data_IF_731303397643
#
_entry.id   IF_731303397643
#
_cell.length_a   1.000
_cell.length_b   1.000
_cell.length_c   1.000
_cell.angle_alpha   90.00
_cell.angle_beta   90.00
_cell.angle_gamma   90.00
#
_symmetry.space_group_name_H-M   'P 1'
#
loop_
_entity.id
_entity.type
_entity.pdbx_description
1 polymer ?
#
# COMPACT_ATOMS: atom_id res chain seq x y z
N UNK A 1 21.81 59.10 78.42
CA UNK A 1 21.15 57.87 78.42
C UNK A 1 21.19 57.61 76.85
N UNK A 2 21.81 57.68 75.68
CA UNK A 2 23.44 56.97 76.02
C UNK A 2 23.84 56.89 74.49
N UNK A 3 24.75 58.05 74.22
CA UNK A 3 25.63 58.16 73.22
C UNK A 3 26.74 57.49 73.34
N UNK A 4 27.31 56.15 73.20
CA UNK A 4 28.12 55.54 73.07
C UNK A 4 29.16 56.11 71.92
N UNK A 5 29.93 56.65 72.17
CA UNK A 5 31.17 57.37 71.70
C UNK A 5 32.25 56.00 71.26
N UNK A 6 32.03 55.87 69.99
CA UNK A 6 33.74 55.02 69.49
C UNK A 6 34.82 55.65 69.56
N UNK A 7 35.36 54.98 70.73
CA UNK A 7 37.08 55.55 70.63
C UNK A 7 37.96 55.43 69.31
N UNK A 8 39.06 55.70 68.45
CA UNK A 8 39.72 55.61 67.70
C UNK A 8 40.71 54.63 67.44
N UNK A 9 40.99 53.88 68.63
CA UNK A 9 42.11 52.84 68.60
C UNK A 9 41.72 51.44 69.35
N UNK A 10 40.61 50.90 68.34
CA UNK A 10 40.48 49.54 68.80
C UNK A 10 40.09 48.43 67.58
N UNK A 11 41.61 48.30 66.72
CA UNK A 11 41.77 47.24 65.80
C UNK A 11 41.42 45.78 66.21
N UNK A 12 40.30 45.37 66.70
CA UNK A 12 39.98 43.97 66.77
C UNK A 12 40.40 42.88 66.07
N UNK A 13 41.26 42.32 65.91
CA UNK A 13 41.82 41.11 65.10
C UNK A 13 41.20 40.51 64.54
N UNK A 14 39.52 40.05 64.88
CA UNK A 14 38.82 39.59 63.46
C UNK A 14 38.37 40.91 62.64
N UNK A 15 38.37 42.34 62.92
CA UNK A 15 38.09 43.60 62.29
C UNK A 15 39.50 43.36 60.90
N UNK A 16 40.45 42.89 61.68
CA UNK A 16 41.74 43.16 60.76
C UNK A 16 41.87 41.74 59.48
N UNK A 17 41.26 40.72 60.36
CA UNK A 17 41.48 39.46 59.54
C UNK A 17 39.86 39.49 58.40
N UNK A 18 39.04 39.99 58.78
CA UNK A 18 37.78 40.47 58.13
C UNK A 18 38.22 41.17 56.84
N UNK A 19 38.92 42.44 57.12
CA UNK A 19 39.55 43.28 56.13
C UNK A 19 40.29 42.93 55.37
N UNK A 20 41.03 41.31 55.69
CA UNK A 20 42.48 40.97 54.77
C UNK A 20 41.74 40.09 53.71
N UNK A 21 40.68 39.24 54.45
CA UNK A 21 39.88 38.22 53.44
C UNK A 21 39.20 38.96 52.53
N UNK A 22 38.03 40.45 52.89
CA UNK A 22 37.79 41.07 51.85
C UNK A 22 38.72 41.80 50.58
N UNK A 23 39.84 41.96 51.38
CA UNK A 23 40.97 42.19 50.39
C UNK A 23 41.58 41.31 49.26
N UNK A 24 41.59 39.95 49.81
CA UNK A 24 42.03 38.88 49.11
C UNK A 24 40.87 38.41 48.23
N UNK A 25 40.08 39.79 47.82
CA UNK A 25 39.18 39.48 46.91
C UNK A 25 39.66 39.24 45.37
N UNK A 26 41.02 39.48 45.04
CA UNK A 26 41.61 39.04 44.10
C UNK A 26 41.12 37.85 43.40
N UNK A 27 41.52 36.88 44.79
CA UNK A 27 41.23 35.18 44.42
C UNK A 27 39.86 35.07 43.98
N UNK A 28 38.82 36.03 44.66
CA UNK A 28 37.61 35.61 44.01
C UNK A 28 37.25 36.45 42.98
N UNK A 29 37.72 37.38 42.45
CA UNK A 29 38.05 37.53 41.18
C UNK A 29 38.03 36.92 40.32
N UNK A 30 39.22 36.68 40.35
CA UNK A 30 39.74 35.60 39.53
C UNK A 30 39.14 34.32 39.23
N UNK A 31 38.51 33.87 40.41
CA UNK A 31 37.79 32.92 40.62
C UNK A 31 36.13 32.96 39.79
N UNK A 32 35.81 34.75 39.97
CA UNK A 32 34.45 34.56 39.08
C UNK A 32 34.55 35.08 37.88
N UNK A 33 35.61 35.34 37.85
CA UNK A 33 36.37 35.36 35.97
C UNK A 33 36.26 33.91 35.00
N UNK A 34 37.12 32.79 35.68
CA UNK A 34 36.73 31.68 35.46
C UNK A 34 35.64 30.86 35.62
N UNK A 35 34.22 31.04 36.27
CA UNK A 35 33.58 30.68 36.45
C UNK A 35 32.26 31.14 35.67
N UNK A 36 32.73 32.26 34.99
CA UNK A 36 32.07 32.78 33.85
C UNK A 36 32.58 32.46 32.75
N UNK A 37 33.84 32.50 32.44
CA UNK A 37 34.55 31.97 31.27
C UNK A 37 33.93 30.55 31.20
N UNK A 38 33.80 29.77 32.44
CA UNK A 38 33.31 28.00 32.23
C UNK A 38 32.09 28.34 31.79
N UNK A 39 31.08 28.96 32.12
CA UNK A 39 29.83 28.80 32.05
C UNK A 39 29.53 29.65 30.34
N UNK A 40 30.31 30.08 29.65
CA UNK A 40 30.40 30.53 28.28
C UNK A 40 30.54 29.64 27.67
N UNK A 41 32.08 28.67 27.92
CA UNK A 41 32.33 27.64 26.99
C UNK A 41 30.95 26.53 27.34
N UNK A 42 30.55 26.32 28.15
CA UNK A 42 29.46 25.35 28.43
C UNK A 42 28.41 26.08 27.46
N UNK A 43 28.08 27.20 27.95
CA UNK A 43 26.77 27.32 26.71
C UNK A 43 26.98 27.57 25.02
N UNK A 44 28.07 27.89 25.14
CA UNK A 44 28.94 27.35 23.24
C UNK A 44 28.88 26.08 23.13
N UNK A 45 29.59 25.01 24.02
CA UNK A 45 29.00 23.69 23.64
C UNK A 45 27.69 23.42 23.42
N UNK A 46 26.51 24.03 24.52
CA UNK A 46 25.14 23.65 24.51
C UNK A 46 24.88 24.26 22.47
N UNK A 47 25.30 25.62 22.80
CA UNK A 47 24.91 25.75 21.27
C UNK A 47 24.99 25.12 20.11
N UNK A 48 26.40 24.54 19.78
CA UNK A 48 27.22 23.87 18.69
C UNK A 48 26.91 22.07 18.91
N UNK A 49 26.38 21.57 20.13
CA UNK A 49 25.63 20.76 19.93
C UNK A 49 24.27 20.63 19.19
N UNK A 50 23.64 21.83 19.99
CA UNK A 50 22.19 21.97 19.26
C UNK A 50 22.29 22.17 18.00
N UNK A 51 23.27 22.99 17.03
CA UNK A 51 23.05 23.10 16.12
C UNK A 51 23.71 22.30 15.04
N UNK A 52 24.51 21.44 15.88
CA UNK A 52 24.98 19.91 15.27
C UNK A 52 23.83 18.94 14.57
N UNK A 53 22.83 18.61 15.89
CA UNK A 53 21.82 17.40 16.23
C UNK A 53 20.68 18.42 15.70
N UNK A 54 20.37 19.46 15.34
CA UNK A 54 19.65 20.21 14.53
C UNK A 54 19.12 19.78 12.93
N UNK A 55 20.13 19.80 11.98
CA UNK A 55 20.65 19.12 10.56
C UNK A 55 20.37 17.82 10.61
N UNK A 56 21.20 17.24 11.77
CA UNK A 56 21.03 15.66 11.38
C UNK A 56 19.97 14.91 12.09
N UNK A 57 18.89 15.57 12.72
CA UNK A 57 17.50 15.23 12.99
C UNK A 57 17.07 15.19 11.69
N UNK A 58 17.11 16.57 10.91
CA UNK A 58 16.39 16.82 9.82
C UNK A 58 16.58 16.18 8.50
N UNK A 59 17.99 15.47 8.28
CA UNK A 59 18.35 14.62 7.38
C UNK A 59 18.05 13.06 8.14
N UNK A 60 18.08 12.57 8.86
CA UNK A 60 17.32 11.35 8.94
C UNK A 60 16.68 11.43 8.93
N UNK A 61 15.40 12.31 9.48
CA UNK A 61 13.52 12.37 8.96
C UNK A 61 13.96 12.56 7.46
N UNK A 62 14.16 13.12 6.66
CA UNK A 62 14.37 13.14 5.43
C UNK A 62 14.31 11.85 4.47
N UNK A 63 15.82 11.08 4.87
CA UNK A 63 15.91 10.09 4.81
C UNK A 63 14.78 8.87 4.74
N UNK A 64 14.23 8.93 5.86
CA UNK A 64 13.44 8.14 6.53
C UNK A 64 12.11 8.14 5.29
N UNK A 65 11.92 9.40 5.74
CA UNK A 65 10.66 10.18 4.87
C UNK A 65 10.81 9.26 3.27
N UNK A 66 12.13 9.99 2.46
CA UNK A 66 11.89 9.22 0.96
C UNK A 66 12.36 7.92 0.92
N UNK A 67 12.67 7.22 1.57
CA UNK A 67 12.76 5.48 1.84
C UNK A 67 11.42 5.05 2.28
N UNK A 68 10.15 5.98 2.86
CA UNK A 68 8.84 5.41 2.88
C UNK A 68 8.05 5.71 2.08
N UNK A 69 8.39 6.63 1.22
CA UNK A 69 7.60 7.40 0.29
C UNK A 69 8.00 6.67 -1.06
N UNK A 70 9.26 6.15 -1.28
CA UNK A 70 10.03 5.01 -2.40
C UNK A 70 8.98 4.01 -2.55
N UNK A 71 9.53 3.32 -0.90
CA UNK A 71 8.61 1.89 -0.96
C UNK A 71 6.68 2.09 -1.33
N UNK A 72 5.88 3.13 -0.83
CA UNK A 72 5.07 2.72 -1.02
C UNK A 72 4.75 3.46 -2.10
N UNK A 73 5.72 4.07 -3.40
CA UNK A 73 5.57 4.30 -4.72
C UNK A 73 5.81 3.14 -5.34
N UNK A 74 6.87 2.27 -5.25
CA UNK A 74 7.01 0.61 -5.39
C UNK A 74 5.74 0.18 -5.18
N UNK A 75 5.14 0.14 -4.00
CA UNK A 75 3.83 -0.96 -4.05
C UNK A 75 2.89 -0.90 -4.55
N UNK A 76 2.54 0.89 -4.68
CA UNK A 76 1.66 1.53 -5.48
C UNK A 76 1.39 0.83 -6.83
N UNK A 77 2.83 1.33 -7.22
CA UNK A 77 2.73 1.00 -8.86
C UNK A 77 2.88 -0.74 -9.18
N UNK A 78 3.37 -1.56 -8.79
CA UNK A 78 3.79 -2.57 -8.74
C UNK A 78 2.09 -3.65 -9.11
N UNK A 79 1.08 -3.24 -7.30
CA UNK A 79 -0.39 -3.63 -7.48
C UNK A 79 -1.29 -3.28 -8.41
N UNK A 80 -0.77 -1.80 -9.04
CA UNK A 80 -1.57 -1.18 -10.06
C UNK A 80 -1.30 -1.86 -11.57
N UNK A 81 -0.39 -1.94 -11.11
CA UNK A 81 0.30 -2.88 -12.56
C UNK A 81 -0.30 -4.23 -12.88
N UNK A 82 -0.13 -5.24 -11.87
CA UNK A 82 -1.06 -6.45 -11.44
C UNK A 82 -2.17 -6.35 -12.29
N UNK A 83 -3.26 -5.13 -11.68
CA UNK A 83 -4.42 -5.18 -11.76
C UNK A 83 -4.74 -4.82 -12.91
N UNK A 84 -4.06 -3.97 -13.40
CA UNK A 84 -4.14 -3.73 -15.33
C UNK A 84 -4.06 -4.92 -15.79
N UNK A 85 -3.00 -6.26 -15.89
CA UNK A 85 -2.75 -7.08 -16.37
C UNK A 85 -3.84 -8.34 -16.29
N UNK A 86 -4.69 -8.33 -14.99
CA UNK A 86 -5.56 -9.15 -14.95
C UNK A 86 -6.92 -8.42 -15.75
N UNK A 87 -6.89 -6.96 -15.41
CA UNK A 87 -8.20 -6.43 -15.87
C UNK A 87 -8.12 -6.89 -17.80
N UNK A 88 -6.83 -7.00 -18.10
CA UNK A 88 -6.70 -7.20 -19.69
C UNK A 88 -6.78 -8.71 -19.86
N UNK A 89 -6.38 -8.78 -19.11
CA UNK A 89 -6.53 -10.87 -19.31
C UNK A 89 -8.11 -11.29 -19.41
N UNK A 90 -9.00 -11.07 -17.96
CA UNK A 90 -9.97 -11.15 -18.43
C UNK A 90 -10.81 -10.49 -19.00
N UNK A 91 -10.54 -9.10 -19.92
CA UNK A 91 -11.19 -9.09 -21.08
C UNK A 91 -11.37 -9.80 -22.24
N UNK A 92 -10.07 -10.16 -22.57
CA UNK A 92 -9.44 -11.29 -23.87
C UNK A 92 -10.11 -12.19 -23.40
N UNK A 93 -10.30 -12.92 -22.22
CA UNK A 93 -10.40 -14.10 -21.39
C UNK A 93 -12.37 -14.19 -22.69
N UNK A 94 -13.19 -13.34 -22.07
CA UNK A 94 -14.62 -13.12 -22.10
C UNK A 94 -14.97 -12.94 -23.45
N UNK A 95 -14.06 -12.16 -24.30
CA UNK A 95 -13.91 -12.23 -25.68
C UNK A 95 -13.88 -13.05 -26.61
N UNK A 96 -12.87 -14.31 -26.31
CA UNK A 96 -12.29 -15.57 -26.28
C UNK A 96 -13.60 -16.67 -26.21
N UNK A 97 -13.94 -16.10 -24.59
CA UNK A 97 -15.41 -17.30 -24.70
C UNK A 97 -16.51 -16.53 -25.43
N UNK A 98 -16.88 -15.45 -25.92
CA UNK A 98 -18.37 -15.26 -26.97
C UNK A 98 -17.72 -15.32 -28.00
N UNK A 99 -16.64 -15.18 -28.75
CA UNK A 99 -16.03 -15.95 -29.99
C UNK A 99 -16.42 -17.63 -30.20
N UNK A 100 -16.29 -18.50 -28.76
CA UNK A 100 -15.93 -19.76 -29.02
C UNK A 100 -17.89 -19.96 -28.90
N UNK A 101 -18.85 -19.22 -27.79
CA UNK A 101 -20.23 -19.50 -28.17
C UNK A 101 -20.48 -19.25 -29.12
N UNK A 102 -20.18 -17.84 -29.59
CA UNK A 102 -20.79 -18.10 -31.18
C UNK A 102 -20.85 -18.95 -32.57
N UNK A 103 -20.25 -19.57 -32.11
CA UNK A 103 -19.67 -20.78 -33.01
C UNK A 103 -20.94 -21.53 -32.83
N UNK A 104 -22.43 -21.26 -34.63
CA UNK A 104 -23.05 -21.82 -34.23
C UNK A 104 -23.67 -23.14 -34.49
N UNK A 105 -21.99 -24.12 -35.67
CA UNK A 105 -21.81 -24.92 -36.19
C UNK A 105 -22.42 -26.44 -35.66
N UNK A 106 -22.18 -26.70 -34.27
CA UNK A 106 -23.11 -27.80 -33.64
C UNK A 106 -24.58 -27.64 -33.72
N UNK A 107 -24.95 -26.54 -33.42
CA UNK A 107 -26.72 -27.07 -32.66
C UNK A 107 -27.41 -26.56 -34.54
N UNK A 108 -26.99 -25.93 -35.19
CA UNK A 108 -27.59 -25.68 -36.74
C UNK A 108 -27.82 -27.02 -37.15
N UNK A 109 -26.50 -27.67 -37.55
CA UNK A 109 -25.95 -28.42 -37.86
C UNK A 109 -26.85 -29.93 -37.68
N UNK A 110 -27.14 -30.28 -35.87
CA UNK A 110 -27.93 -30.98 -34.82
C UNK A 110 -29.24 -30.50 -35.21
N UNK A 111 -30.14 -29.62 -35.49
CA UNK A 111 -31.31 -29.25 -36.08
C UNK A 111 -31.39 -29.86 -37.61
N UNK A 112 -30.92 -29.32 -38.03
CA UNK A 112 -30.88 -29.83 -39.73
C UNK A 112 -30.65 -31.57 -40.25
N UNK A 113 -29.75 -31.97 -38.99
CA UNK A 113 -30.21 -33.53 -38.81
C UNK A 113 -31.27 -33.88 -38.57
N UNK A 114 -31.84 -33.40 -37.31
CA UNK A 114 -33.31 -34.44 -36.65
C UNK A 114 -34.87 -34.07 -37.61
N UNK A 115 -34.42 -32.73 -38.40
CA UNK A 115 -35.26 -32.71 -39.37
C UNK A 115 -35.23 -33.25 -40.29
N UNK A 116 -34.30 -33.96 -40.80
CA UNK A 116 -33.94 -34.91 -41.77
C UNK A 116 -34.20 -36.33 -41.20
N UNK A 117 -33.90 -36.79 -40.28
CA UNK A 117 -34.12 -38.10 -39.00
C UNK A 117 -36.01 -37.74 -39.24
N UNK A 118 -36.81 -36.79 -39.29
CA UNK A 118 -38.46 -36.95 -38.89
C UNK A 118 -38.58 -36.97 -40.38
N UNK A 119 -38.49 -36.88 -41.95
CA UNK A 119 -38.48 -36.72 -42.66
C UNK A 119 -38.39 -38.16 -42.95
N UNK A 120 -37.12 -38.49 -43.17
CA UNK A 120 -36.93 -39.57 -43.30
C UNK A 120 -37.45 -41.24 -42.66
N UNK A 121 -38.02 -40.99 -41.20
CA UNK A 121 -39.11 -41.55 -41.16
C UNK A 121 -40.69 -41.33 -41.18
N UNK A 122 -41.41 -40.12 -41.59
CA UNK A 122 -42.18 -40.25 -42.41
C UNK A 122 -42.34 -41.13 -43.74
N UNK A 123 -41.42 -40.83 -44.62
CA UNK A 123 -41.31 -42.06 -45.85
C UNK A 123 -41.31 -43.23 -45.55
N UNK A 124 -40.69 -43.64 -44.46
CA UNK A 124 -40.53 -45.11 -43.82
C UNK A 124 -41.88 -45.62 -44.02
N UNK A 125 -42.57 -45.14 -42.97
CA UNK A 125 -44.11 -44.99 -42.32
C UNK A 125 -44.94 -45.27 -43.95
N UNK A 126 -45.21 -44.04 -45.05
CA UNK A 126 -45.23 -44.09 -46.42
C UNK A 126 -45.31 -45.13 -46.66
N UNK A 127 -43.67 -45.61 -47.05
CA UNK A 127 -43.63 -46.93 -47.93
C UNK A 127 -44.20 -47.89 -47.32
N UNK A 128 -44.31 -48.15 -45.82
CA UNK A 128 -45.06 -49.54 -45.51
C UNK A 128 -45.58 -49.38 -45.76
N UNK A 129 -46.86 -48.85 -45.25
CA UNK A 129 -48.26 -48.58 -45.84
C UNK A 129 -48.69 -48.91 -47.27
N UNK A 130 -47.72 -48.55 -47.84
CA UNK A 130 -48.09 -48.31 -49.46
C UNK A 130 -47.72 -49.85 -50.02
N UNK A 131 -46.88 -50.66 -49.41
CA UNK A 131 -46.24 -51.98 -49.39
C UNK A 131 -47.61 -52.70 -48.99
N UNK A 132 -47.84 -52.34 -47.52
CA UNK A 132 -49.33 -53.28 -46.94
C UNK A 132 -50.48 -53.22 -47.88
N UNK A 133 -50.60 -51.77 -48.58
CA UNK A 133 -51.77 -51.89 -49.73
C UNK A 133 -51.93 -52.84 -51.06
N UNK A 134 -50.47 -52.74 -51.57
CA UNK A 134 -49.72 -53.60 -52.71
C UNK A 134 -49.68 -54.80 -52.45
N UNK A 135 -49.36 -55.51 -51.28
CA UNK A 135 -49.90 -56.81 -50.18
C UNK A 135 -51.09 -57.16 -50.79
N UNK A 136 -52.31 -56.40 -49.81
CA UNK A 136 -53.64 -56.51 -50.24
C UNK A 136 -53.70 -56.72 -51.37
N UNK A 137 -53.76 -55.99 -52.25
CA UNK A 137 -54.01 -55.47 -53.75
C UNK A 137 -54.16 -57.26 -54.33
N UNK A 138 -52.61 -57.14 -54.31
CA UNK A 138 -52.09 -58.90 -54.63
C UNK A 138 -52.30 -60.02 -54.02
N UNK A 139 -52.97 -60.18 -52.70
CA UNK A 139 -53.49 -60.88 -52.16
C UNK A 139 -54.65 -61.58 -52.24
N UNK A 140 -55.59 -60.71 -52.98
CA UNK A 140 -57.00 -60.36 -53.33
C UNK A 140 -57.66 -61.04 -54.55
N UNK A 141 -57.68 -62.76 -54.91
CA UNK A 141 -58.15 -63.25 -55.99
C UNK A 141 -59.60 -62.68 -56.80
N UNK A 142 -59.98 -61.87 -56.78
CA UNK A 142 -61.19 -61.55 -57.46
C UNK A 142 -60.38 -60.39 -58.35
N UNK A 143 -60.07 -60.35 -59.83
CA UNK A 143 -60.37 -59.59 -60.61
C UNK A 143 -59.63 -60.60 -61.73
N UNK A 144 -60.11 -61.67 -62.04
CA UNK A 144 -59.50 -62.61 -62.98
C UNK A 144 -60.39 -64.08 -63.12
N UNK A 145 -61.73 -63.40 -63.38
CA UNK A 145 -62.70 -63.99 -64.32
C UNK A 145 -63.26 -63.36 -65.02
N UNK A 146 -63.51 -63.20 -66.03
CA UNK A 146 -64.44 -62.46 -67.18
C UNK A 146 -65.29 -63.95 -67.03
#
# INVERSE_FOLDING_TARGET
MDSWELSPYSVTPAAKVLARCVASGQRFASLEQFTSHLQEVLREQTSLRQRLMKPLCQQSLYIQCYKRKSASVIHHRYVVTLISMVIEFIQTLEMKMKMVQSIPVADESLHNLNNGMTQLLAQVTEVEILTKQVLQQSGNPKNMSS
#
